data_IF_441158825495
#
_entry.id   IF_441158825495
#
_cell.length_a   1.000
_cell.length_b   1.000
_cell.length_c   1.000
_cell.angle_alpha   90.00
_cell.angle_beta   90.00
_cell.angle_gamma   90.00
#
_symmetry.space_group_name_H-M   'P 1'
#
loop_
_entity.id
_entity.type
_entity.pdbx_description
1 polymer ?
#
# COMPACT_ATOMS: atom_id res chain seq x y z
N UNK A 1 -0.31 -53.09 -56.72
CA UNK A 1 -0.82 -53.87 -55.62
C UNK A 1 0.27 -53.36 -54.42
N UNK A 2 0.14 -53.10 -53.37
CA UNK A 2 1.02 -52.72 -52.07
C UNK A 2 0.80 -54.29 -51.80
N UNK A 3 2.11 -54.69 -51.18
CA UNK A 3 2.24 -56.04 -51.17
C UNK A 3 1.51 -56.33 -49.69
N UNK A 4 0.81 -56.91 -49.26
CA UNK A 4 0.12 -57.38 -48.12
C UNK A 4 0.18 -56.65 -46.62
N UNK A 5 2.26 -57.31 -46.50
CA UNK A 5 2.92 -56.95 -45.78
C UNK A 5 2.41 -55.83 -45.00
N UNK A 6 2.96 -54.55 -46.14
CA UNK A 6 2.93 -53.28 -46.24
C UNK A 6 1.45 -52.87 -45.45
N UNK A 7 0.47 -53.41 -45.88
CA UNK A 7 -1.20 -53.05 -45.24
C UNK A 7 -0.99 -53.73 -43.54
N UNK A 8 -0.60 -54.66 -43.35
CA UNK A 8 -0.20 -54.68 -42.24
C UNK A 8 0.79 -54.05 -40.99
N UNK A 9 1.32 -53.55 -41.48
CA UNK A 9 2.81 -52.99 -40.84
C UNK A 9 1.76 -51.40 -40.45
N UNK A 10 0.99 -50.98 -41.96
CA UNK A 10 0.33 -50.09 -41.56
C UNK A 10 -0.95 -49.96 -40.10
N UNK A 11 -1.30 -51.28 -40.68
CA UNK A 11 -2.72 -51.69 -39.40
C UNK A 11 -1.93 -51.71 -38.01
N UNK A 12 -1.12 -52.31 -37.98
CA UNK A 12 -0.24 -52.60 -36.60
C UNK A 12 0.30 -50.50 -36.04
N UNK A 13 0.66 -49.89 -36.54
CA UNK A 13 1.10 -48.51 -37.00
C UNK A 13 0.05 -47.65 -36.43
N UNK A 14 -1.37 -47.61 -36.76
CA UNK A 14 -2.15 -47.05 -36.55
C UNK A 14 -2.64 -47.59 -35.34
N UNK A 15 -2.19 -48.94 -34.96
CA UNK A 15 -2.98 -49.51 -33.56
C UNK A 15 -2.15 -49.19 -32.35
N UNK A 16 -0.61 -48.77 -32.71
CA UNK A 16 0.06 -48.19 -31.46
C UNK A 16 -0.08 -46.41 -31.57
N UNK A 17 -0.57 -45.77 -32.90
CA UNK A 17 -1.13 -44.67 -32.85
C UNK A 17 -2.25 -44.54 -31.93
N UNK A 18 -3.48 -45.55 -31.72
CA UNK A 18 -4.45 -45.80 -30.82
C UNK A 18 -4.10 -45.84 -29.53
N UNK A 19 -3.16 -46.72 -29.05
CA UNK A 19 -2.40 -46.54 -27.65
C UNK A 19 -2.27 -44.91 -27.41
N UNK A 20 -1.59 -44.51 -28.01
CA UNK A 20 -0.54 -43.17 -28.08
C UNK A 20 -1.75 -42.11 -28.04
N UNK A 21 -3.19 -42.23 -28.17
CA UNK A 21 -4.14 -41.62 -28.04
C UNK A 21 -4.70 -42.06 -26.49
N UNK A 22 -4.79 -43.08 -26.69
CA UNK A 22 -5.66 -43.65 -25.17
C UNK A 22 -4.30 -42.69 -24.17
N UNK A 23 -3.31 -42.65 -23.94
CA UNK A 23 -2.01 -41.71 -23.02
C UNK A 23 -2.49 -40.76 -23.03
N UNK A 24 -2.50 -39.95 -24.35
CA UNK A 24 -3.05 -38.64 -24.44
C UNK A 24 -4.34 -38.46 -23.54
N UNK A 25 -5.20 -39.12 -24.04
CA UNK A 25 -6.62 -38.86 -23.18
C UNK A 25 -6.62 -39.52 -21.76
N UNK A 26 -5.66 -40.15 -21.43
CA UNK A 26 -5.53 -40.16 -19.81
C UNK A 26 -5.18 -39.24 -19.07
N UNK A 27 -3.92 -38.24 -20.19
CA UNK A 27 -3.49 -37.15 -19.56
C UNK A 27 -4.39 -36.19 -19.73
N UNK A 28 -5.51 -36.13 -20.49
CA UNK A 28 -6.37 -34.80 -20.58
C UNK A 28 -7.13 -35.19 -19.68
N UNK A 29 -7.75 -36.03 -19.38
CA UNK A 29 -8.59 -36.22 -17.95
C UNK A 29 -8.44 -35.91 -16.65
N UNK A 30 -6.56 -36.06 -16.73
CA UNK A 30 -5.80 -36.22 -15.28
C UNK A 30 -5.69 -34.61 -15.45
N UNK A 31 -5.54 -33.63 -16.26
CA UNK A 31 -5.40 -32.14 -16.64
C UNK A 31 -6.21 -31.70 -16.28
N UNK A 32 -7.88 -32.39 -16.92
CA UNK A 32 -8.96 -31.54 -16.61
C UNK A 32 -9.78 -31.78 -14.83
N UNK A 33 -9.00 -32.81 -14.41
CA UNK A 33 -9.11 -33.21 -13.09
C UNK A 33 -8.31 -32.31 -11.94
N UNK A 34 -7.14 -31.73 -12.54
CA UNK A 34 -6.83 -30.56 -11.61
C UNK A 34 -7.18 -29.06 -12.15
N UNK A 35 -7.37 -28.81 -13.17
CA UNK A 35 -8.21 -27.56 -13.94
C UNK A 35 -9.65 -27.38 -13.37
N UNK A 36 -9.79 -26.40 -11.64
CA UNK A 36 -10.86 -25.68 -11.42
C UNK A 36 -11.47 -24.81 -12.41
N UNK A 37 -10.72 -24.13 -12.98
CA UNK A 37 -11.14 -22.97 -13.77
C UNK A 37 -11.50 -23.33 -15.51
N UNK A 38 -12.60 -22.62 -16.21
CA UNK A 38 -13.10 -23.21 -17.50
C UNK A 38 -12.27 -22.98 -18.44
N UNK A 39 -11.42 -21.90 -18.20
CA UNK A 39 -10.22 -21.79 -19.16
C UNK A 39 -9.32 -22.95 -19.56
N UNK A 40 -9.06 -23.42 -18.55
CA UNK A 40 -8.16 -24.66 -18.49
C UNK A 40 -8.64 -25.60 -19.07
N UNK A 41 -9.65 -26.34 -18.66
CA UNK A 41 -10.48 -27.30 -19.57
C UNK A 41 -10.57 -26.89 -21.14
N UNK A 42 -10.86 -25.76 -21.68
CA UNK A 42 -10.91 -25.15 -22.86
C UNK A 42 -9.72 -25.12 -23.62
N UNK A 43 -8.32 -25.15 -22.65
CA UNK A 43 -7.04 -25.62 -23.25
C UNK A 43 -6.46 -26.62 -23.13
N UNK A 44 -7.06 -27.46 -22.48
CA UNK A 44 -6.99 -29.12 -22.55
C UNK A 44 -7.37 -29.67 -23.94
N UNK A 45 -8.66 -29.20 -24.25
CA UNK A 45 -9.76 -29.71 -24.80
C UNK A 45 -8.96 -28.91 -26.56
N UNK A 46 -8.44 -27.75 -26.74
CA UNK A 46 -7.90 -27.51 -27.66
C UNK A 46 -6.71 -28.78 -27.94
N UNK A 47 -6.31 -28.59 -26.88
CA UNK A 47 -4.47 -29.34 -27.16
C UNK A 47 -4.90 -31.16 -27.13
N UNK A 48 -5.85 -31.85 -26.52
CA UNK A 48 -6.19 -33.34 -27.14
C UNK A 48 -6.61 -32.89 -28.63
N UNK A 49 -7.50 -31.97 -28.98
CA UNK A 49 -7.63 -31.69 -30.47
C UNK A 49 -6.27 -31.45 -31.41
N UNK A 50 -5.61 -30.65 -31.02
CA UNK A 50 -4.53 -30.76 -31.69
C UNK A 50 -3.44 -32.39 -32.04
N UNK A 51 -3.33 -32.75 -30.98
CA UNK A 51 -2.61 -33.77 -30.50
C UNK A 51 -3.41 -35.32 -31.55
N UNK A 52 -4.56 -34.81 -31.55
CA UNK A 52 -5.63 -36.19 -32.02
C UNK A 52 -5.64 -36.00 -33.77
N UNK A 53 -5.83 -34.25 -33.69
CA UNK A 53 -5.56 -34.47 -35.57
C UNK A 53 -3.75 -34.49 -36.35
N UNK A 54 -3.52 -33.95 -35.45
CA UNK A 54 -1.96 -34.25 -35.69
C UNK A 54 -1.49 -35.95 -35.72
N UNK A 55 -1.79 -37.00 -34.77
CA UNK A 55 -1.37 -37.90 -35.09
C UNK A 55 -2.19 -38.52 -36.42
N UNK A 56 -3.82 -38.31 -36.17
CA UNK A 56 -4.51 -38.88 -37.22
C UNK A 56 -3.36 -38.51 -38.80
N UNK A 57 -2.99 -37.61 -39.08
CA UNK A 57 -2.92 -36.60 -40.02
C UNK A 57 -1.46 -37.40 -40.47
N UNK A 58 -0.31 -37.45 -39.54
CA UNK A 58 1.20 -38.22 -38.85
C UNK A 58 0.54 -39.58 -39.66
N UNK A 59 -0.27 -40.65 -39.22
CA UNK A 59 -0.35 -41.82 -39.50
C UNK A 59 -0.48 -41.97 -41.51
N UNK A 60 -1.80 -41.07 -41.71
CA UNK A 60 -2.32 -40.78 -43.13
C UNK A 60 -0.60 -40.62 -44.20
N UNK A 61 0.01 -39.14 -43.85
CA UNK A 61 1.06 -39.52 -44.56
C UNK A 61 2.19 -40.96 -44.33
N UNK A 62 2.60 -40.96 -42.92
CA UNK A 62 3.60 -42.45 -43.06
C UNK A 62 2.78 -43.43 -43.94
N UNK A 63 1.96 -43.85 -44.18
CA UNK A 63 1.11 -45.26 -44.57
C UNK A 63 1.41 -44.69 -46.40
N UNK A 64 0.68 -43.81 -46.41
CA UNK A 64 0.27 -43.36 -48.48
C UNK A 64 -0.09 -42.36 -48.83
N UNK A 65 0.78 -41.43 -48.36
CA UNK A 65 0.76 -39.66 -48.88
C UNK A 65 -0.33 -39.11 -49.01
N UNK A 66 -0.83 -39.42 -47.32
CA UNK A 66 -2.47 -38.94 -47.44
C UNK A 66 -3.74 -40.00 -47.74
N UNK A 67 -3.80 -40.73 -48.84
CA UNK A 67 -4.70 -41.82 -48.95
C UNK A 67 -5.40 -42.08 -47.58
N UNK A 68 -6.51 -41.89 -47.53
CA UNK A 68 -7.65 -42.50 -46.68
C UNK A 68 -8.01 -43.95 -46.43
N UNK A 69 -7.40 -44.55 -45.81
CA UNK A 69 -7.66 -46.00 -45.65
C UNK A 69 -8.16 -46.73 -44.19
N UNK A 70 -9.07 -47.83 -44.53
CA UNK A 70 -10.50 -48.01 -43.60
C UNK A 70 -9.46 -48.72 -42.59
N UNK A 71 -7.98 -49.85 -42.60
CA UNK A 71 -7.54 -50.42 -41.85
C UNK A 71 -7.00 -49.09 -40.89
N UNK A 72 -6.46 -48.05 -40.68
CA UNK A 72 -5.75 -46.38 -40.17
C UNK A 72 -6.87 -46.61 -39.06
N UNK A 73 -8.08 -46.62 -39.59
CA UNK A 73 -9.36 -46.31 -38.09
C UNK A 73 -9.30 -47.35 -37.52
N UNK A 74 -9.39 -48.73 -38.03
CA UNK A 74 -9.72 -49.88 -37.20
C UNK A 74 -8.62 -50.20 -36.92
N UNK A 75 -6.95 -50.07 -37.08
CA UNK A 75 -5.82 -49.87 -35.56
C UNK A 75 -6.17 -49.15 -35.00
N UNK A 76 -6.29 -47.95 -35.09
CA UNK A 76 -6.82 -46.93 -34.00
C UNK A 76 -7.95 -47.14 -32.82
N UNK A 77 -8.66 -47.60 -33.64
CA UNK A 77 -10.08 -48.02 -32.76
C UNK A 77 -9.91 -49.17 -32.01
N UNK A 78 -8.86 -50.42 -32.26
CA UNK A 78 -8.31 -51.18 -31.55
C UNK A 78 -7.46 -51.38 -31.04
N UNK A 79 -6.88 -50.27 -31.07
CA UNK A 79 -5.03 -50.34 -30.36
C UNK A 79 -6.03 -49.48 -29.08
N UNK A 80 -7.02 -48.28 -29.35
CA UNK A 80 -7.74 -47.66 -28.18
C UNK A 80 -8.92 -48.72 -26.79
N UNK A 81 -8.93 -49.83 -28.08
CA UNK A 81 -9.45 -50.29 -26.96
C UNK A 81 -8.66 -51.73 -25.88
N UNK A 82 -7.46 -51.63 -26.64
CA UNK A 82 -6.48 -52.67 -26.02
C UNK A 82 -5.99 -51.68 -24.79
N UNK A 83 -6.26 -50.78 -25.46
CA UNK A 83 -5.34 -49.57 -24.29
C UNK A 83 -6.50 -49.47 -23.02
N UNK A 84 -7.49 -48.97 -23.08
CA UNK A 84 -8.63 -48.96 -22.35
C UNK A 84 -8.91 -50.08 -21.45
N UNK A 85 -8.46 -51.10 -21.70
CA UNK A 85 -8.75 -52.70 -21.63
C UNK A 85 -7.36 -53.09 -20.33
N UNK A 86 -6.27 -52.79 -20.48
CA UNK A 86 -5.33 -52.92 -20.28
C UNK A 86 -3.91 -52.08 -19.63
N UNK A 87 -4.35 -51.14 -20.26
CA UNK A 87 -3.19 -50.06 -19.89
C UNK A 87 -3.73 -48.61 -18.77
N UNK A 88 -4.57 -48.53 -18.78
CA UNK A 88 -5.36 -47.45 -18.22
C UNK A 88 -5.07 -47.24 -16.70
N UNK A 89 -4.85 -48.16 -16.03
CA UNK A 89 -5.11 -47.67 -14.55
C UNK A 89 -3.30 -47.59 -14.33
N UNK A 90 -2.28 -48.50 -14.56
CA UNK A 90 -0.78 -48.15 -14.71
C UNK A 90 -0.50 -46.61 -15.42
N UNK A 91 -1.02 -46.34 -16.14
CA UNK A 91 -0.78 -44.82 -17.12
C UNK A 91 -1.36 -43.64 -16.48
N UNK A 92 -2.76 -44.00 -15.82
CA UNK A 92 -3.49 -43.11 -15.05
C UNK A 92 -2.70 -42.81 -13.58
N UNK A 93 -1.91 -43.84 -12.96
CA UNK A 93 -1.59 -43.74 -11.43
C UNK A 93 -0.03 -43.32 -11.80
N UNK A 94 0.71 -43.76 -13.17
CA UNK A 94 2.12 -42.88 -13.67
C UNK A 94 1.93 -41.17 -13.79
N UNK A 95 0.50 -40.75 -14.01
CA UNK A 95 0.54 -39.30 -14.48
C UNK A 95 -0.09 -38.56 -13.38
N UNK A 96 -0.91 -38.98 -12.56
CA UNK A 96 -1.11 -38.50 -10.79
C UNK A 96 0.31 -38.67 -9.96
N UNK A 97 1.13 -39.59 -10.33
CA UNK A 97 2.38 -39.05 -9.69
C UNK A 97 2.85 -38.51 -10.27
N UNK A 98 3.17 -38.12 -11.47
CA UNK A 98 3.87 -37.18 -11.97
C UNK A 98 3.47 -35.71 -11.78
N UNK A 99 2.20 -35.78 -11.71
CA UNK A 99 1.61 -34.21 -11.65
C UNK A 99 1.76 -33.95 -9.98
N UNK A 100 1.49 -34.83 -8.86
CA UNK A 100 1.78 -34.93 -8.00
C UNK A 100 3.66 -34.44 -7.55
N UNK A 101 4.26 -34.80 -8.07
CA UNK A 101 5.95 -34.39 -8.19
C UNK A 101 6.02 -33.32 -8.76
N UNK A 102 4.88 -33.07 -10.07
CA UNK A 102 5.28 -31.29 -10.46
C UNK A 102 4.90 -30.35 -9.80
N UNK A 103 4.14 -30.58 -9.09
CA UNK A 103 3.36 -29.74 -7.88
C UNK A 103 4.16 -29.63 -6.69
N UNK A 104 4.93 -30.67 -6.07
CA UNK A 104 5.36 -30.74 -5.23
C UNK A 104 7.17 -29.98 -5.13
N UNK A 105 7.77 -29.84 -6.83
CA UNK A 105 8.58 -29.02 -7.30
C UNK A 105 8.16 -27.31 -7.44
N UNK A 106 6.80 -27.28 -7.84
CA UNK A 106 6.67 -25.74 -8.17
C UNK A 106 6.25 -25.07 -6.03
N UNK A 107 5.65 -25.89 -5.85
CA UNK A 107 5.28 -25.60 -4.31
C UNK A 107 6.83 -25.48 -3.67
N UNK A 108 7.93 -26.48 -3.73
CA UNK A 108 9.20 -25.80 -3.11
C UNK A 108 9.74 -24.79 -3.94
N UNK A 109 9.55 -25.06 -4.64
CA UNK A 109 10.35 -23.74 -5.79
C UNK A 109 9.57 -22.29 -5.38
N UNK A 110 8.46 -22.61 -5.11
CA UNK A 110 7.17 -20.98 -4.65
C UNK A 110 7.91 -20.12 -3.02
N UNK A 111 8.01 -21.67 -2.41
CA UNK A 111 8.24 -21.43 -0.88
C UNK A 111 9.81 -20.88 -0.37
N UNK A 112 10.81 -21.42 -1.75
CA UNK A 112 12.27 -20.79 -1.76
C UNK A 112 12.12 -19.02 -2.69
N UNK A 113 11.44 -19.22 -3.17
CA UNK A 113 11.42 -17.53 -3.69
C UNK A 113 10.23 -16.56 -2.66
N UNK A 114 9.03 -17.23 -1.89
CA UNK A 114 8.60 -16.29 -1.05
C UNK A 114 9.48 -16.36 0.03
N UNK A 115 9.82 -17.15 0.89
CA UNK A 115 11.00 -17.33 2.18
C UNK A 115 11.72 -16.44 2.43
N UNK A 116 12.86 -15.87 0.90
CA UNK A 116 13.84 -14.57 1.43
C UNK A 116 12.72 -13.59 1.71
N UNK A 117 11.84 -13.69 1.08
CA UNK A 117 10.88 -12.01 0.61
C UNK A 117 10.21 -11.68 2.30
N UNK A 118 9.53 -12.54 2.68
CA UNK A 118 9.20 -12.94 4.21
C UNK A 118 10.05 -12.26 4.95
N UNK A 119 11.45 -13.11 5.15
CA UNK A 119 12.56 -12.85 5.74
C UNK A 119 12.85 -11.26 5.98
N UNK A 120 12.78 -11.08 4.80
CA UNK A 120 13.20 -9.43 4.08
C UNK A 120 11.82 -8.25 4.93
N UNK A 121 10.90 -8.68 4.67
CA UNK A 121 9.77 -8.18 5.47
C UNK A 121 9.59 -8.20 6.64
N UNK A 122 10.15 -9.09 7.53
CA UNK A 122 9.90 -9.26 9.06
C UNK A 122 10.99 -8.56 9.83
N UNK A 123 12.12 -8.56 8.93
CA UNK A 123 13.54 -7.60 9.11
C UNK A 123 13.19 -6.50 8.89
N UNK A 124 12.52 -6.09 8.17
CA UNK A 124 11.97 -4.38 7.61
C UNK A 124 11.12 -3.96 9.02
N UNK A 125 10.31 -4.55 8.89
CA UNK A 125 9.13 -4.42 10.25
C UNK A 125 9.82 -4.30 11.53
N UNK A 126 10.62 -5.12 12.02
CA UNK A 126 11.77 -5.08 12.84
C UNK A 126 12.28 -3.42 12.85
N UNK A 127 12.65 -3.38 12.07
CA UNK A 127 13.72 -2.44 12.11
C UNK A 127 12.82 -0.99 12.31
N UNK A 128 12.04 -0.43 11.70
CA UNK A 128 10.66 0.52 11.58
C UNK A 128 9.86 0.39 13.23
N UNK A 129 9.62 -0.64 13.94
CA UNK A 129 9.28 -0.88 14.99
C UNK A 129 10.16 -0.18 16.20
N UNK A 130 11.65 -0.56 16.04
CA UNK A 130 12.67 0.05 16.95
C UNK A 130 12.69 0.79 16.24
N UNK A 131 13.24 1.82 15.27
CA UNK A 131 13.26 3.30 15.06
C UNK A 131 11.80 4.10 15.71
N UNK A 132 10.69 3.48 15.71
CA UNK A 132 9.34 4.14 15.90
C UNK A 132 9.81 4.08 18.04
N UNK A 133 9.90 3.36 17.83
CA UNK A 133 9.74 3.09 19.77
C UNK A 133 10.85 3.84 20.29
N UNK A 134 12.55 3.84 19.46
CA UNK A 134 13.28 4.73 19.67
C UNK A 134 13.34 6.20 19.86
N UNK A 135 12.31 6.50 17.93
CA UNK A 135 11.76 8.24 18.18
C UNK A 135 11.18 8.26 19.25
N UNK A 136 10.16 7.84 20.08
CA UNK A 136 9.65 8.54 21.42
C UNK A 136 10.82 8.23 22.45
N UNK A 137 11.33 7.51 22.43
CA UNK A 137 12.14 7.71 23.85
C UNK A 137 13.53 9.07 23.46
N UNK A 138 13.79 9.64 22.19
CA UNK A 138 14.67 10.95 21.68
C UNK A 138 13.97 12.14 22.22
N UNK A 139 12.48 11.75 21.57
CA UNK A 139 12.09 12.76 21.72
C UNK A 139 11.10 13.52 23.22
N UNK A 140 11.22 12.50 24.21
CA UNK A 140 10.94 12.42 25.80
C UNK A 140 11.99 13.53 26.12
N UNK A 141 12.91 12.66 25.87
CA UNK A 141 14.78 13.16 26.36
C UNK A 141 14.98 14.84 26.06
N UNK A 142 14.72 14.86 24.77
CA UNK A 142 14.78 16.32 24.33
C UNK A 142 13.92 17.04 25.02
N UNK A 143 12.88 16.95 25.13
CA UNK A 143 11.94 17.62 25.57
C UNK A 143 12.11 17.92 27.04
N UNK A 144 12.68 17.20 27.84
CA UNK A 144 12.86 17.24 29.20
C UNK A 144 14.30 18.16 29.42
N UNK A 145 15.00 17.52 29.12
CA UNK A 145 16.65 18.20 28.89
C UNK A 145 17.53 19.51 28.31
N UNK A 146 16.42 20.04 27.35
CA UNK A 146 16.45 20.79 27.00
C UNK A 146 15.36 22.02 26.60
N UNK A 147 14.41 21.76 26.20
CA UNK A 147 13.03 22.49 26.43
C UNK A 147 12.46 23.22 28.12
N UNK A 148 12.43 22.07 28.84
CA UNK A 148 12.11 22.62 30.02
C UNK A 148 13.23 23.48 30.82
N UNK A 149 14.29 23.95 30.99
CA UNK A 149 14.92 24.49 31.76
C UNK A 149 15.06 25.86 30.70
N UNK A 150 15.08 26.17 29.10
CA UNK A 150 15.07 27.14 28.60
C UNK A 150 13.88 27.82 28.63
N UNK A 151 12.48 27.23 28.92
CA UNK A 151 11.22 28.15 29.11
C UNK A 151 11.47 28.27 30.55
N UNK A 152 11.80 27.79 31.45
CA UNK A 152 11.91 28.21 32.70
C UNK A 152 13.05 29.38 32.86
N UNK A 153 14.21 29.69 32.44
CA UNK A 153 15.17 30.75 32.37
C UNK A 153 14.82 31.63 31.46
N UNK A 154 13.95 31.55 30.15
CA UNK A 154 13.05 32.53 29.43
C UNK A 154 11.98 33.18 30.32
N UNK A 155 11.16 32.28 31.52
CA UNK A 155 9.86 33.06 32.30
C UNK A 155 10.96 33.83 33.22
N UNK A 156 11.88 33.07 33.80
CA UNK A 156 12.47 34.34 34.54
C UNK A 156 13.15 35.50 34.33
N UNK A 157 13.77 35.25 33.09
CA UNK A 157 14.21 36.63 32.19
C UNK A 157 12.80 37.63 31.92
N UNK A 158 11.79 36.89 31.75
CA UNK A 158 10.71 38.22 31.45
C UNK A 158 10.15 38.83 32.81
N UNK A 159 10.17 38.02 33.80
CA UNK A 159 9.67 38.45 34.98
C UNK A 159 10.66 39.20 35.41
N UNK A 160 12.37 39.58 35.45
CA UNK A 160 12.92 40.48 35.85
C UNK A 160 12.85 41.72 35.08
N UNK A 161 12.71 41.58 33.85
CA UNK A 161 12.58 42.18 32.54
C UNK A 161 11.36 43.09 33.08
N UNK A 162 9.91 42.31 34.18
CA UNK A 162 8.96 43.10 34.15
C UNK A 162 8.85 43.95 35.04
N UNK A 163 9.67 43.06 36.62
CA UNK A 163 10.35 43.84 37.82
C UNK A 163 10.80 45.71 37.18
N UNK A 164 12.15 45.12 36.22
CA UNK A 164 12.78 46.53 36.18
C UNK A 164 11.97 47.47 35.46
N UNK A 165 10.86 47.08 34.41
CA UNK A 165 10.07 47.94 34.15
C UNK A 165 9.41 48.50 34.89
N UNK A 166 8.59 48.08 35.85
CA UNK A 166 7.70 48.29 36.67
C UNK A 166 8.45 49.55 37.93
N UNK A 167 9.56 49.49 38.38
CA UNK A 167 10.42 50.65 39.00
C UNK A 167 10.88 51.11 38.47
N UNK A 168 11.07 51.17 37.11
CA UNK A 168 11.63 52.65 36.27
C UNK A 168 9.95 53.67 36.08
N UNK A 169 9.05 52.65 35.71
CA UNK A 169 7.79 53.31 36.00
C UNK A 169 7.62 54.34 37.19
N UNK A 170 7.43 53.68 38.51
CA UNK A 170 7.15 54.80 39.27
C UNK A 170 8.36 55.51 39.65
N UNK A 171 9.55 55.50 39.63
CA UNK A 171 10.67 56.22 39.34
C UNK A 171 10.13 57.55 38.66
N UNK A 172 9.96 57.31 37.49
CA UNK A 172 9.62 58.61 36.47
C UNK A 172 8.24 59.11 36.91
N UNK A 173 7.11 58.23 37.29
CA UNK A 173 5.85 58.58 37.95
C UNK A 173 6.29 59.34 39.41
N UNK A 174 7.12 59.35 40.07
CA UNK A 174 7.36 60.09 40.85
C UNK A 174 8.09 61.42 40.58
N UNK A 175 8.60 61.12 39.79
CA UNK A 175 9.48 62.83 39.35
C UNK A 175 8.06 63.45 38.73
N UNK A 176 7.46 63.15 38.20
CA UNK A 176 6.65 63.83 36.87
C UNK A 176 5.39 64.30 38.29
N UNK A 177 4.92 63.66 39.22
CA UNK A 177 4.35 64.05 40.27
C UNK A 177 4.98 65.03 40.87
N UNK A 178 5.94 65.02 41.64
CA UNK A 178 6.43 66.12 42.22
C UNK A 178 6.86 67.62 41.40
N UNK A 179 7.05 67.33 40.41
CA UNK A 179 7.07 68.76 39.06
C UNK A 179 6.22 69.56 38.88
N UNK A 180 4.91 68.11 38.73
CA UNK A 180 3.80 68.76 38.82
C UNK A 180 2.73 69.48 39.86
N UNK A 181 3.23 69.26 40.99
CA UNK A 181 3.07 70.14 42.51
C UNK A 181 3.58 71.25 42.36
N UNK A 182 5.20 71.71 42.08
CA UNK A 182 6.13 72.47 42.28
C UNK A 182 5.25 73.35 40.88
N UNK A 183 4.99 72.94 39.51
CA UNK A 183 4.51 74.23 38.60
C UNK A 183 2.88 74.63 39.23
N UNK A 184 1.76 73.63 39.59
CA UNK A 184 0.44 73.87 40.00
C UNK A 184 0.32 74.97 41.17
N UNK A 185 1.49 75.11 42.00
CA UNK A 185 1.67 75.88 43.30
C UNK A 185 1.94 77.44 42.75
N UNK A 186 2.78 77.77 41.74
CA UNK A 186 2.91 79.12 40.75
C UNK A 186 1.83 79.30 40.19
N UNK A 187 0.58 78.73 39.73
CA UNK A 187 0.02 79.47 38.64
C UNK A 187 -1.45 79.74 39.10
N UNK A 188 -2.33 78.48 40.09
CA UNK A 188 -3.18 78.82 41.34
C UNK A 188 -3.41 79.93 41.93
N UNK A 189 -1.99 80.78 42.33
CA UNK A 189 -2.20 82.16 43.45
C UNK A 189 -2.24 83.34 42.40
N UNK A 190 -2.17 83.67 41.09
CA UNK A 190 -1.83 84.38 40.38
C UNK A 190 -3.11 84.54 39.77
N UNK A 191 -3.88 83.49 39.25
CA UNK A 191 -5.00 83.94 38.60
C UNK A 191 -6.49 84.42 39.71
N UNK A 192 -6.40 83.75 40.72
CA UNK A 192 -7.41 84.05 41.67
C UNK A 192 -7.29 85.52 42.29
N UNK A 193 -6.48 86.23 42.29
CA UNK A 193 -5.67 87.71 43.02
C UNK A 193 -6.46 88.37 41.64
N UNK A 194 -6.48 88.27 40.26
CA UNK A 194 -6.75 89.12 38.95
C UNK A 194 -8.27 88.66 38.94
N UNK A 195 -8.75 87.87 39.32
CA UNK A 195 -10.34 87.93 38.96
C UNK A 195 -11.42 88.69 40.14
N UNK A 196 -10.46 88.68 41.14
CA UNK A 196 -11.51 89.29 42.66
C UNK A 196 -11.20 90.88 42.18
N UNK A 197 -10.35 91.27 42.10
CA UNK A 197 -9.82 92.27 41.41
C UNK A 197 -10.79 92.96 40.49
N UNK A 198 -11.18 92.72 39.46
CA UNK A 198 -11.74 93.03 38.23
C UNK A 198 -13.05 92.85 38.56
N UNK A 199 -13.66 92.15 39.61
CA UNK A 199 -14.88 91.64 40.10
C UNK A 199 -15.84 92.75 41.00
N UNK A 200 -15.16 93.28 41.89
CA UNK A 200 -14.68 94.47 42.74
C UNK A 200 -15.48 96.65 42.11
N UNK A 201 -14.59 96.11 40.36
CA UNK A 201 -14.89 96.96 40.18
C UNK A 201 -15.74 97.32 39.26
N UNK A 202 -16.70 96.75 39.30
CA UNK A 202 -17.95 96.57 38.23
C UNK A 202 -19.03 96.47 39.13
N UNK A 203 -19.45 96.73 40.40
CA UNK A 203 -20.59 96.88 41.31
C UNK A 203 -20.62 98.10 40.98
N UNK A 204 -21.36 98.64 40.50
CA UNK A 204 -22.38 100.62 40.55
C UNK A 204 -23.30 100.19 41.73
N UNK A 205 -23.46 100.90 42.30
CA UNK A 205 -24.35 101.34 43.71
C UNK A 205 -25.87 101.50 42.86
N UNK A 206 -26.85 100.66 43.75
CA UNK A 206 -28.05 100.80 42.85
C UNK A 206 -28.98 101.96 43.10
N UNK A 207 -29.70 102.44 42.17
CA UNK A 207 -30.45 103.83 41.73
C UNK A 207 -31.62 103.96 42.80
N UNK A 208 -31.89 104.97 43.53
CA UNK A 208 -33.00 105.14 44.62
C UNK A 208 -34.08 105.58 42.98
N UNK A 209 -35.48 105.64 43.82
CA UNK A 209 -36.24 106.31 42.58
C UNK A 209 -36.49 107.79 43.65
N UNK A 210 -36.53 108.58 42.51
CA UNK A 210 -37.81 109.60 43.25
C UNK A 210 -38.97 109.60 43.03
N UNK A 211 -39.65 109.83 44.55
CA UNK A 211 -41.65 110.48 44.41
C UNK A 211 -41.24 112.29 44.28
N UNK A 212 -42.50 112.54 44.00
CA UNK A 212 -42.86 113.63 43.15
C UNK A 212 -42.36 115.06 43.25
#
# INVERSE_FOLDING_TARGET
MTPVVQQVYGFVLSAVGGLVLGTAFDLYRTLVRVGRRRWWVAVADVLMWIIGAGLFFLLLLWGHWGEVRFYVFLGLAGGLAVYYRYMTEEVRAFWEGMLELILHLLQTLGYLVTFPFILLYRSGRRALRWLYLTGGRCRRWSRDRLWTPLRKAASHGKARLGRMSNQSRQFFGQRTAVLRRRLGRGTAGMGQRFSGRLRALWRRPPKQPPTP
#
